data_IF_428183162474
#
_entry.id   IF_428183162474
#
_cell.length_a   1.000
_cell.length_b   1.000
_cell.length_c   1.000
_cell.angle_alpha   90.00
_cell.angle_beta   90.00
_cell.angle_gamma   90.00
#
_symmetry.space_group_name_H-M   'P 1'
#
loop_
_entity.id
_entity.type
_entity.pdbx_description
1 polymer ?
#
# COMPACT_ATOMS: atom_id res chain seq x y z
N UNK A 1 8.34 2.81 6.69
CA UNK A 1 9.24 1.51 6.73
C UNK A 1 9.16 0.52 5.56
N UNK A 2 7.24 0.88 5.11
CA UNK A 2 7.48 -0.16 3.87
C UNK A 2 8.07 0.44 2.50
N UNK A 3 8.12 1.71 2.23
CA UNK A 3 8.93 1.63 1.09
C UNK A 3 10.68 1.63 1.49
N UNK A 4 11.37 1.39 2.96
CA UNK A 4 12.60 0.99 3.00
C UNK A 4 12.69 -0.33 2.71
N UNK A 5 11.74 -0.90 2.79
CA UNK A 5 11.99 -2.32 2.93
C UNK A 5 11.40 -3.14 1.88
N UNK A 6 10.47 -2.17 1.10
CA UNK A 6 9.86 -3.22 -0.51
C UNK A 6 9.51 -4.07 -0.17
N UNK A 7 8.31 -4.60 1.19
CA UNK A 7 7.86 -5.83 1.36
C UNK A 7 6.56 -5.46 2.30
N UNK A 8 5.64 -5.54 2.31
CA UNK A 8 4.09 -5.04 2.86
C UNK A 8 4.43 -5.98 4.07
N UNK A 9 5.17 -7.35 3.73
CA UNK A 9 4.73 -7.99 5.03
C UNK A 9 5.40 -7.57 6.31
N UNK A 10 6.64 -7.64 5.85
CA UNK A 10 7.67 -7.48 6.64
C UNK A 10 7.04 -5.87 7.20
N UNK A 11 7.01 -4.72 6.01
CA UNK A 11 6.86 -3.49 7.07
C UNK A 11 5.43 -3.22 8.02
N UNK A 12 4.13 -4.57 7.76
CA UNK A 12 3.19 -4.75 8.23
C UNK A 12 4.03 -5.45 9.99
N UNK A 13 4.29 -6.22 10.01
CA UNK A 13 4.87 -6.72 11.05
C UNK A 13 5.53 -6.03 11.79
N UNK A 14 6.66 -4.94 11.60
CA UNK A 14 7.51 -4.54 12.09
C UNK A 14 6.81 -2.81 12.52
N UNK A 15 5.64 -2.97 11.93
CA UNK A 15 4.34 -1.36 12.36
C UNK A 15 3.38 -1.94 13.66
N UNK A 16 3.29 -3.16 13.44
CA UNK A 16 2.24 -3.96 14.20
C UNK A 16 1.97 -3.62 15.49
N UNK A 17 3.24 -3.62 16.30
CA UNK A 17 3.42 -3.06 18.06
C UNK A 17 2.79 -1.37 18.10
N UNK A 18 3.35 -0.95 16.87
CA UNK A 18 3.01 0.77 17.11
C UNK A 18 1.44 0.55 16.78
N UNK A 19 0.78 0.17 16.32
CA UNK A 19 -0.25 0.47 15.50
C UNK A 19 -1.20 -0.29 16.68
N UNK A 20 -0.95 -1.15 17.30
CA UNK A 20 -1.75 -1.51 18.24
C UNK A 20 -1.76 -0.68 19.82
N UNK A 21 -1.09 -0.42 20.14
CA UNK A 21 -0.71 0.39 20.86
C UNK A 21 -1.61 1.88 21.16
N UNK A 22 -1.39 2.29 19.39
CA UNK A 22 -2.45 3.37 18.96
C UNK A 22 -3.72 2.78 19.18
N UNK A 23 -3.96 1.73 18.37
CA UNK A 23 -5.76 1.60 18.50
C UNK A 23 -6.10 1.19 19.56
N UNK A 24 -5.77 1.32 20.52
CA UNK A 24 -5.80 0.65 22.09
C UNK A 24 -5.74 2.77 22.96
N UNK A 25 -5.04 3.16 22.18
CA UNK A 25 -5.33 4.36 23.02
C UNK A 25 -6.45 5.58 22.37
N UNK A 26 -6.55 5.28 21.32
CA UNK A 26 -7.52 5.84 20.33
C UNK A 26 -9.14 4.94 20.16
N UNK A 27 -9.56 3.75 20.69
CA UNK A 27 -10.21 2.91 20.57
C UNK A 27 -10.72 2.68 19.37
N UNK A 28 -9.76 2.42 18.56
CA UNK A 28 -9.85 2.22 17.10
C UNK A 28 -9.90 0.12 16.87
N UNK A 29 -10.97 -0.23 16.66
CA UNK A 29 -10.89 -2.39 16.58
C UNK A 29 -9.96 -2.11 15.42
N UNK A 30 -9.36 -3.96 16.31
CA UNK A 30 -8.11 -4.32 15.48
C UNK A 30 -8.02 -4.42 14.48
N UNK A 31 -9.35 -4.81 14.02
CA UNK A 31 -9.86 -4.59 12.15
C UNK A 31 -9.92 -3.67 11.46
N UNK A 32 -10.26 -2.59 12.40
CA UNK A 32 -9.88 -1.30 11.33
C UNK A 32 -8.62 -0.87 11.04
N UNK A 33 -7.73 -1.34 11.98
CA UNK A 33 -6.05 -0.93 12.40
C UNK A 33 -5.77 -1.62 11.23
N UNK A 34 -5.59 -3.14 10.98
CA UNK A 34 -4.78 -3.64 10.36
C UNK A 34 -5.73 -4.31 9.07
N UNK A 35 -6.97 -3.57 8.72
CA UNK A 35 -7.59 -2.54 7.27
C UNK A 35 -6.47 -1.43 6.91
N UNK A 36 -6.47 -0.60 7.56
CA UNK A 36 -5.47 0.72 7.24
C UNK A 36 -4.44 0.46 6.90
N UNK A 37 -3.34 -0.59 7.95
CA UNK A 37 -2.29 -0.80 7.86
C UNK A 37 -2.00 -1.55 6.45
N UNK A 38 -2.27 -2.43 6.37
CA UNK A 38 -2.58 -3.18 4.47
C UNK A 38 -2.94 -2.49 3.49
N UNK A 39 -3.82 -1.50 3.58
CA UNK A 39 -3.93 -0.76 2.72
C UNK A 39 -3.06 0.71 2.48
N UNK A 40 -2.61 1.01 3.12
CA UNK A 40 -1.05 2.16 3.17
C UNK A 40 -0.38 1.18 3.01
N UNK A 41 0.13 0.36 3.12
CA UNK A 41 1.56 -0.83 2.77
C UNK A 41 1.08 -1.04 0.88
N UNK A 42 -0.24 -2.03 0.58
CA UNK A 42 -1.08 -1.72 -0.31
C UNK A 42 0.20 -0.71 -1.96
N UNK A 43 -0.57 0.43 -1.38
CA UNK A 43 -0.74 2.10 -2.00
C UNK A 43 0.84 2.25 -2.15
N UNK A 44 1.77 2.25 -1.23
CA UNK A 44 3.12 2.55 -1.05
C UNK A 44 3.69 1.86 -2.01
N UNK A 45 3.87 0.30 -1.99
CA UNK A 45 4.14 -0.78 -2.77
C UNK A 45 4.21 -0.75 -4.21
N UNK A 46 2.72 0.19 -4.55
CA UNK A 46 2.50 0.14 -6.05
C UNK A 46 2.81 1.01 -6.58
N UNK A 47 3.32 2.48 -5.60
CA UNK A 47 4.40 3.28 -6.29
C UNK A 47 5.58 3.31 -6.61
N UNK A 48 6.29 2.03 -5.52
CA UNK A 48 7.53 1.94 -5.70
C UNK A 48 7.90 1.16 -6.81
N UNK A 49 9.02 1.72 -7.46
CA UNK A 49 9.95 1.12 -8.58
C UNK A 49 10.51 -0.24 -8.52
N UNK A 50 11.47 -0.10 -7.61
CA UNK A 50 11.99 -1.54 -7.11
C UNK A 50 11.10 -2.39 -6.32
N UNK A 51 9.66 -2.35 -6.11
CA UNK A 51 9.43 -3.88 -6.00
C UNK A 51 9.26 -4.27 -6.70
N UNK A 52 9.14 -6.08 -5.77
CA UNK A 52 9.24 -7.04 -6.81
C UNK A 52 8.15 -7.36 -7.78
N UNK A 53 6.85 -6.77 -7.64
CA UNK A 53 6.10 -6.42 -8.57
C UNK A 53 6.56 -6.12 -9.53
N UNK A 54 6.80 -4.94 -9.77
CA UNK A 54 6.90 -3.75 -10.93
C UNK A 54 8.45 -4.16 -11.29
N UNK A 55 9.13 -4.60 -10.70
CA UNK A 55 10.73 -5.40 -11.71
C UNK A 55 9.85 -6.98 -12.36
N UNK A 56 9.32 -7.56 -12.16
CA UNK A 56 8.43 -8.70 -12.88
C UNK A 56 7.81 -8.22 -13.47
N UNK A 57 6.98 -7.28 -13.69
CA UNK A 57 6.15 -6.38 -14.84
C UNK A 57 7.20 -5.64 -16.00
N UNK A 58 8.17 -5.62 -15.56
CA UNK A 58 9.05 -4.57 -16.35
C UNK A 58 10.01 -5.83 -17.20
N UNK A 59 10.08 -6.75 -16.72
CA UNK A 59 10.89 -7.90 -16.64
C UNK A 59 10.30 -8.72 -18.09
N UNK A 60 9.03 -8.74 -17.54
CA UNK A 60 7.92 -9.33 -18.84
C UNK A 60 7.48 -8.86 -19.93
N UNK A 61 7.31 -7.04 -19.84
CA UNK A 61 7.71 -6.24 -20.98
C UNK A 61 8.92 -6.31 -21.74
N UNK A 62 10.01 -6.36 -21.24
CA UNK A 62 11.36 -6.60 -22.09
C UNK A 62 11.53 -8.46 -22.80
N UNK A 63 10.92 -8.96 -22.01
CA UNK A 63 11.04 -10.55 -22.71
C UNK A 63 9.90 -10.27 -23.73
N UNK A 64 8.83 -9.38 -24.09
CA UNK A 64 8.28 -9.33 -25.11
C UNK A 64 8.66 -8.40 -26.14
N UNK A 65 10.10 -8.19 -26.09
CA UNK A 65 10.40 -6.96 -27.44
C UNK A 65 10.39 -5.13 -26.54
N UNK A 66 9.88 -5.00 -25.53
CA UNK A 66 9.06 -3.90 -25.45
C UNK A 66 9.93 -2.95 -23.96
N UNK A 67 10.69 -1.81 -24.48
CA UNK A 67 11.69 -1.32 -23.30
C UNK A 67 10.59 0.14 -22.20
N UNK A 68 10.53 -0.87 -21.59
CA UNK A 68 9.44 0.35 -20.60
C UNK A 68 9.94 0.05 -18.92
N UNK A 69 9.83 1.19 -18.85
CA UNK A 69 10.17 1.97 -17.84
C UNK A 69 9.01 1.72 -16.15
N UNK A 70 9.45 1.41 -15.24
CA UNK A 70 8.92 1.69 -13.89
C UNK A 70 7.76 3.06 -14.35
N UNK A 71 8.60 3.83 -14.29
CA UNK A 71 7.91 5.56 -14.28
C UNK A 71 6.99 5.83 -15.43
N UNK A 72 6.61 4.74 -16.32
CA UNK A 72 5.79 4.65 -17.52
C UNK A 72 4.49 3.70 -16.91
N UNK A 73 4.67 3.28 -15.77
CA UNK A 73 4.08 2.09 -15.56
C UNK A 73 2.91 2.76 -14.40
N UNK A 74 3.85 3.33 -13.21
CA UNK A 74 3.60 3.91 -11.88
C UNK A 74 1.90 4.51 -12.06
N UNK A 75 1.96 6.09 -13.10
CA UNK A 75 0.93 7.09 -13.48
C UNK A 75 -0.67 5.84 -13.72
N UNK A 76 -0.31 4.51 -14.41
CA UNK A 76 -1.38 3.81 -14.99
C UNK A 76 -1.50 2.79 -13.84
N UNK A 77 -1.03 2.67 -12.75
CA UNK A 77 -1.78 1.50 -12.20
C UNK A 77 -2.86 2.13 -10.98
N UNK A 78 -3.98 1.61 -11.78
CA UNK A 78 -5.53 2.53 -11.54
C UNK A 78 -5.59 1.85 -10.39
N UNK A 79 -5.29 0.61 -9.81
CA UNK A 79 -5.95 -0.15 -8.91
C UNK A 79 -5.37 0.22 -7.26
N UNK A 80 -3.82 0.57 -6.80
CA UNK A 80 -3.39 1.52 -5.96
C UNK A 80 -3.84 3.02 -6.01
N UNK A 81 -4.16 3.73 -6.96
CA UNK A 81 -4.52 4.83 -6.97
C UNK A 81 -5.88 4.90 -6.39
N UNK A 82 -7.09 4.10 -6.77
CA UNK A 82 -8.28 3.68 -6.02
C UNK A 82 -8.59 3.16 -4.93
N UNK A 83 -7.58 2.05 -4.61
CA UNK A 83 -7.59 1.98 -3.35
C UNK A 83 -7.17 3.10 -2.50
N UNK A 84 -6.21 3.95 -2.21
CA UNK A 84 -5.72 5.18 -1.87
C UNK A 84 -6.84 6.00 -1.64
N UNK A 85 -7.92 6.71 -2.86
CA UNK A 85 -9.04 7.16 -2.65
C UNK A 85 -10.50 6.75 -2.20
N UNK A 86 -10.25 5.68 -2.39
CA UNK A 86 -11.37 4.85 -1.38
C UNK A 86 -11.59 4.76 0.02
N UNK A 87 -10.16 4.82 0.21
CA UNK A 87 -10.00 4.86 1.75
C UNK A 87 -9.68 6.38 1.82
N UNK A 88 -9.23 7.30 1.82
CA UNK A 88 -9.56 8.69 1.53
C UNK A 88 -10.47 8.53 2.41
N UNK A 89 -11.87 8.49 1.27
CA UNK A 89 -13.22 9.06 1.58
C UNK A 89 -13.95 8.42 2.48
N UNK A 90 -13.10 7.02 2.76
CA UNK A 90 -13.75 6.22 4.27
C UNK A 90 -13.02 7.09 5.07
N UNK A 91 -11.88 7.71 5.54
CA UNK A 91 -11.25 8.06 6.76
C UNK A 91 -12.32 9.72 6.84
N UNK A 92 -12.51 10.38 5.79
CA UNK A 92 -12.87 11.44 6.19
C UNK A 92 -14.34 11.91 6.11
N UNK A 93 -15.03 11.17 4.71
CA UNK A 93 -16.29 11.24 4.61
C UNK A 93 -17.44 10.53 5.51
N UNK A 94 -17.11 9.29 5.43
CA UNK A 94 -18.07 8.32 6.71
C UNK A 94 -17.74 8.41 8.02
N UNK A 95 -19.15 8.82 9.06
CA UNK A 95 -19.15 8.83 10.30
C UNK A 95 -18.22 7.65 10.72
N UNK A 96 -17.11 8.11 11.49
CA UNK A 96 -16.95 6.71 12.29
C UNK A 96 -18.26 6.47 13.51
N UNK A 97 -19.57 5.80 13.35
CA UNK A 97 -19.84 5.50 14.22
C UNK A 97 -19.25 4.56 15.41
N UNK A 98 -19.76 5.09 16.37
CA UNK A 98 -18.81 5.10 17.56
C UNK A 98 -18.93 3.67 18.22
#
# INVERSE_FOLDING_TARGET
MDIATANNTVAIVMANPIAKEMSENYGISNRKTASLLDTFSCVFQGIIPYGAQMLVAISAANELGYAISAFQIIPVLFYPLMLLISSLIWIFVIPADK
#
